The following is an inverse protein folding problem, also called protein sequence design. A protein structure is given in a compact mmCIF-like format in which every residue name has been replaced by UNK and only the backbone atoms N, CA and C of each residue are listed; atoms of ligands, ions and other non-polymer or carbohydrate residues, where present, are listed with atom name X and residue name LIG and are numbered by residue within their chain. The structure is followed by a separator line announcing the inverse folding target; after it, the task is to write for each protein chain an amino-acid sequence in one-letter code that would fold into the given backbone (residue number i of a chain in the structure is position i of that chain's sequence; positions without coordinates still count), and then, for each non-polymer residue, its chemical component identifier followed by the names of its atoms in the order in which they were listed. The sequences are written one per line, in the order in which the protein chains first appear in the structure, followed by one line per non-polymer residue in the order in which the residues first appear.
data_IF_432988445164
#
_entry.id   IF_432988445164
#
_cell.length_a   1.000
_cell.length_b   1.000
_cell.length_c   1.000
_cell.angle_alpha   90.00
_cell.angle_beta   90.00
_cell.angle_gamma   90.00
#
_symmetry.space_group_name_H-M   'P 1'
#
loop_
_entity.id
_entity.type
_entity.pdbx_description
1 polymer ?
#
# COMPACT_ATOMS: atom_id res chain seq x y z
N UNK A 1 5.98 -3.06 19.61
CA UNK A 1 6.28 -2.75 17.71
C UNK A 1 5.27 -1.43 17.61
N UNK A 2 5.55 -0.27 16.80
CA UNK A 2 4.67 0.53 16.18
C UNK A 2 3.99 -0.04 14.98
N UNK A 3 2.38 0.00 14.77
CA UNK A 3 1.77 -0.97 14.59
C UNK A 3 1.77 -0.46 12.84
N UNK A 4 2.71 0.23 12.62
CA UNK A 4 2.99 1.01 11.12
C UNK A 4 2.08 0.98 10.01
N UNK A 5 1.50 -0.19 9.92
CA UNK A 5 0.70 -0.88 8.74
C UNK A 5 -0.43 -0.02 9.52
N UNK A 6 -0.52 -0.30 10.51
CA UNK A 6 -2.23 0.60 11.00
C UNK A 6 -2.31 2.07 10.81
N UNK A 7 -1.33 2.57 11.28
CA UNK A 7 -1.12 4.21 10.70
C UNK A 7 -0.74 4.60 9.69
N UNK A 8 0.06 4.06 8.12
CA UNK A 8 -0.62 3.86 6.91
C UNK A 8 -2.08 3.87 6.60
N UNK A 9 -2.53 2.75 6.71
CA UNK A 9 -4.24 2.95 6.55
C UNK A 9 -4.71 4.22 7.16
N UNK A 10 -4.43 4.61 8.49
CA UNK A 10 -5.67 5.76 8.82
C UNK A 10 -4.38 7.02 7.42
N UNK A 11 -3.25 7.21 7.48
CA UNK A 11 -3.05 8.10 6.47
C UNK A 11 -3.65 8.14 5.22
N UNK A 12 -3.52 7.18 4.43
CA UNK A 12 -4.00 6.54 3.18
C UNK A 12 -5.73 7.24 3.30
N UNK A 13 -6.16 6.61 4.53
CA UNK A 13 -7.63 7.16 4.64
C UNK A 13 -7.88 8.36 4.63
N UNK A 14 -7.20 9.09 4.94
CA UNK A 14 -7.18 10.89 5.15
C UNK A 14 -7.16 11.15 4.23
N UNK A 15 -5.86 10.80 3.37
CA UNK A 15 -5.70 11.03 1.98
C UNK A 15 -6.77 10.46 0.84
N UNK A 16 -7.49 9.79 0.84
CA UNK A 16 -8.87 9.49 0.50
C UNK A 16 -9.76 10.61 0.55
N UNK A 17 -10.31 11.04 2.02
CA UNK A 17 -11.42 11.65 2.47
C UNK A 17 -10.94 13.50 1.96
N UNK A 18 -9.62 13.35 1.74
CA UNK A 18 -9.28 14.81 2.20
C UNK A 18 -8.72 15.32 0.45
N UNK A 19 -9.04 14.37 -0.43
CA UNK A 19 -8.68 14.16 -2.01
C UNK A 19 -9.77 15.04 -2.54
N UNK A 20 -9.45 16.26 -2.95
CA UNK A 20 -10.58 17.39 -3.88
C UNK A 20 -10.56 16.68 -5.27
N UNK A 21 -10.29 15.49 -5.65
CA UNK A 21 -10.22 14.85 -6.87
C UNK A 21 -10.11 13.40 -7.27
N UNK A 22 -10.29 12.83 -8.31
CA UNK A 22 -10.19 11.49 -8.69
C UNK A 22 -8.91 10.63 -8.54
N UNK A 23 -8.08 12.04 -8.02
CA UNK A 23 -6.62 10.69 -7.81
C UNK A 23 -6.20 11.37 -6.56
N UNK A 24 -5.51 10.26 -5.31
CA UNK A 24 -4.31 10.31 -4.73
C UNK A 24 -3.20 9.95 -4.78
N UNK A 25 -2.51 10.97 -5.08
CA UNK A 25 -0.80 10.36 -4.84
C UNK A 25 -0.08 10.19 -3.95
N UNK A 26 0.45 8.87 -3.43
CA UNK A 26 1.43 9.00 -2.40
C UNK A 26 2.65 8.99 -2.92
N UNK A 27 3.55 9.19 -1.86
CA UNK A 27 5.11 9.12 -1.84
C UNK A 27 5.92 8.92 -0.53
N UNK A 28 6.71 7.97 -0.81
CA UNK A 28 7.48 7.22 0.50
C UNK A 28 7.91 8.93 1.77
N UNK A 29 8.35 9.90 0.26
CA UNK A 29 8.76 10.61 1.64
C UNK A 29 7.43 11.58 2.32
N UNK A 30 6.35 11.66 1.75
CA UNK A 30 5.25 12.28 2.62
C UNK A 30 4.55 11.25 3.59
N UNK A 31 4.52 10.08 3.26
CA UNK A 31 4.15 9.35 4.66
C UNK A 31 4.99 9.24 5.48
N UNK A 32 5.98 8.95 5.26
CA UNK A 32 7.28 9.20 6.32
C UNK A 32 7.21 10.01 7.26
N UNK A 33 7.24 11.77 6.54
CA UNK A 33 7.13 12.72 7.13
C UNK A 33 5.44 12.43 8.05
N UNK A 34 4.31 12.48 7.18
CA UNK A 34 3.20 12.46 8.05
C UNK A 34 3.25 11.46 9.04
N UNK A 35 3.74 10.42 9.17
CA UNK A 35 3.86 9.11 10.33
C UNK A 35 4.96 9.59 11.32
N UNK A 36 5.83 10.33 10.98
CA UNK A 36 6.89 10.49 11.87
C UNK A 36 7.89 9.12 12.09
N UNK A 37 8.25 8.63 10.84
CA UNK A 37 8.85 7.41 11.17
C UNK A 37 10.58 7.71 10.60
N UNK A 38 10.84 7.77 11.89
CA UNK A 38 12.78 8.26 12.23
C UNK A 38 13.84 6.77 11.90
N UNK A 39 12.88 5.61 11.94
CA UNK A 39 14.12 4.29 12.30
C UNK A 39 13.71 4.19 10.43
N UNK A 40 14.99 3.42 10.11
CA UNK A 40 15.33 2.72 8.92
C UNK A 40 14.09 1.26 8.97
N UNK A 41 13.68 0.59 9.65
CA UNK A 41 13.31 -0.14 10.03
C UNK A 41 11.19 0.06 9.20
N UNK A 42 11.14 1.47 9.83
CA UNK A 42 9.86 1.57 10.04
C UNK A 42 9.59 2.37 8.38
N UNK A 43 10.72 2.89 8.03
CA UNK A 43 11.13 3.76 6.46
C UNK A 43 10.96 2.26 5.72
N UNK A 44 11.44 1.06 6.14
CA UNK A 44 11.12 -0.22 4.87
C UNK A 44 9.92 -0.96 5.17
N UNK A 45 9.87 -0.84 6.34
CA UNK A 45 7.98 -1.54 6.85
C UNK A 45 7.08 -0.51 5.75
N UNK A 46 7.13 0.80 5.66
CA UNK A 46 5.84 1.68 5.05
C UNK A 46 6.21 1.43 3.74
N UNK A 47 7.08 0.87 3.44
CA UNK A 47 7.49 0.74 2.00
C UNK A 47 7.24 -0.45 1.54
N UNK A 48 7.36 -1.49 1.67
CA UNK A 48 7.13 -2.94 2.27
C UNK A 48 5.34 -2.94 1.88
N UNK A 49 4.56 -2.60 2.54
CA UNK A 49 3.23 -1.93 2.79
C UNK A 49 2.58 -1.68 1.60
N UNK A 50 3.41 -0.50 0.92
CA UNK A 50 3.04 0.50 -0.23
C UNK A 50 2.93 -0.93 -1.25
N UNK A 51 4.17 -1.66 -1.51
CA UNK A 51 4.59 -2.42 -2.33
C UNK A 51 3.70 -3.59 -2.68
N UNK A 52 3.21 -4.13 -1.35
CA UNK A 52 1.84 -5.28 -0.64
C UNK A 52 0.43 -4.66 -1.93
N UNK A 53 0.72 -3.35 -1.56
CA UNK A 53 -0.62 -3.18 -2.13
C UNK A 53 -0.64 -2.69 -3.81
N UNK A 54 0.52 -2.32 -3.89
CA UNK A 54 0.01 -2.69 -5.37
C UNK A 54 0.88 -3.37 -6.05
N UNK A 55 1.34 -4.31 -5.67
CA UNK A 55 1.38 -5.65 -5.84
C UNK A 55 0.01 -6.70 -6.00
N UNK A 56 -0.71 -6.01 -5.34
CA UNK A 56 -2.07 -6.77 -5.02
C UNK A 56 -3.13 -5.78 -5.80
N UNK A 57 -2.71 -5.11 -7.01
CA UNK A 57 -3.43 -4.05 -7.81
C UNK A 57 -4.16 -2.96 -7.01
N UNK A 58 -4.05 -2.49 -5.79
CA UNK A 58 -4.82 -1.68 -5.34
C UNK A 58 -4.52 -0.10 -5.52
N UNK A 59 -3.02 0.02 -6.05
CA UNK A 59 -2.14 1.22 -5.91
C UNK A 59 -1.36 1.04 -7.17
N UNK A 60 -1.69 1.74 -8.27
CA UNK A 60 -1.11 2.19 -9.43
C UNK A 60 0.50 2.73 -8.71
N UNK A 61 2.14 2.20 -8.87
CA UNK A 61 2.99 2.38 -9.19
C UNK A 61 3.63 3.20 -10.10
N UNK A 62 4.19 4.16 -9.93
CA UNK A 62 4.61 4.97 -11.17
C UNK A 62 6.10 4.22 -11.44
N UNK A 63 6.67 4.01 -12.41
CA UNK A 63 8.03 4.34 -12.85
C UNK A 63 9.09 5.07 -11.86
N UNK A 64 10.40 4.40 -11.55
CA UNK A 64 11.25 5.51 -11.29
C UNK A 64 12.00 5.17 -9.83
N UNK A 65 12.94 6.08 -9.72
CA UNK A 65 13.42 6.02 -8.27
C UNK A 65 13.29 6.74 -7.23
N UNK A 66 12.04 7.33 -7.38
CA UNK A 66 11.08 7.69 -6.56
C UNK A 66 9.72 7.38 -6.83
N UNK A 67 8.98 6.07 -7.02
CA UNK A 67 8.03 5.79 -7.39
C UNK A 67 6.88 6.93 -6.35
N UNK A 68 5.89 6.75 -7.17
CA UNK A 68 4.70 7.43 -6.24
C UNK A 68 3.59 6.43 -6.61
N UNK A 69 2.67 6.26 -5.71
CA UNK A 69 1.23 5.61 -5.52
C UNK A 69 0.42 6.08 -5.49
N UNK A 70 0.00 5.68 -6.69
CA UNK A 70 -1.48 6.56 -7.22
C UNK A 70 -2.57 5.47 -6.91
N UNK A 71 -4.23 6.25 -6.40
CA UNK A 71 -4.87 5.75 -6.12
C UNK A 71 -6.19 6.51 -6.88
N UNK A 72 -6.90 5.86 -7.53
CA UNK A 72 -8.25 6.24 -8.36
C UNK A 72 -9.18 6.24 -7.54
N UNK A 73 -10.16 7.02 -7.64
CA UNK A 73 -11.34 7.26 -7.00
C UNK A 73 -12.39 6.28 -7.69
N UNK A 74 -12.93 5.27 -6.97
CA UNK A 74 -14.00 3.97 -7.46
C UNK A 74 -12.89 2.84 -7.32
N UNK A 75 -11.98 2.81 -7.01
CA UNK A 75 -10.80 1.78 -7.01
C UNK A 75 -11.72 0.70 -5.82
N UNK A 76 -11.03 -0.36 -5.53
CA UNK A 76 -11.54 -1.07 -4.43
C UNK A 76 -11.00 -0.16 -3.32
N UNK A 77 -9.83 -0.20 -3.32
CA UNK A 77 -8.99 0.30 -1.76
C UNK A 77 -9.82 1.53 -1.26
N UNK A 78 -10.19 2.70 -2.50
CA UNK A 78 -10.55 3.88 -2.04
C UNK A 78 -11.81 3.66 -1.95
N UNK A 79 -12.70 2.97 -2.16
CA UNK A 79 -14.18 2.47 -1.53
C UNK A 79 -13.90 1.79 -0.05
N UNK A 80 -12.74 0.80 0.21
CA UNK A 80 -12.82 0.46 1.88
C UNK A 80 -12.39 1.40 2.28
N UNK A 81 -11.72 2.23 1.87
CA UNK A 81 -11.16 3.62 3.11
C UNK A 81 -12.28 4.58 3.17
N UNK A 82 -13.24 4.48 2.25
CA UNK A 82 -14.81 5.63 2.68
C UNK A 82 -14.79 5.03 3.70
N UNK A 83 -15.68 3.86 3.72
CA UNK A 83 -16.29 2.94 4.03
C UNK A 83 -15.70 2.42 5.84
N UNK A 84 -14.43 2.74 5.85
CA UNK A 84 -13.56 2.61 7.02
C UNK A 84 -13.12 1.52 7.78
N UNK A 85 -12.99 0.52 6.30
CA UNK A 85 -12.70 -0.41 6.24
C UNK A 85 -11.34 -0.81 6.47
N UNK A 86 -10.51 -0.10 7.72
CA UNK A 86 -9.10 -0.22 8.38
C UNK A 86 -8.52 -1.27 8.32
N UNK A 87 -9.24 -2.03 9.37
CA UNK A 87 -8.42 -3.74 9.63
C UNK A 87 -8.03 -4.40 8.65
N UNK A 88 -9.31 -4.47 7.63
CA UNK A 88 -8.73 -5.26 6.40
C UNK A 88 -7.51 -5.01 5.35
N UNK A 89 -7.69 -3.21 5.39
CA UNK A 89 -6.84 -3.15 4.51
C UNK A 89 -5.19 -2.71 5.41
N UNK A 90 -5.27 -3.00 6.46
CA UNK A 90 -3.92 -3.25 7.68
C UNK A 90 -3.74 -4.54 7.69
N UNK A 91 -4.44 -5.38 7.19
CA UNK A 91 -4.29 -6.87 7.17
C UNK A 91 -3.35 -7.43 5.68
N UNK A 92 -3.95 -7.04 4.81
CA UNK A 92 -3.33 -6.57 3.48
C UNK A 92 -2.23 -5.96 3.08
N UNK A 93 -2.00 -5.14 3.64
CA UNK A 93 -0.49 -4.48 4.23
C UNK A 93 0.53 -4.83 4.66
N UNK A 94 -0.09 -5.63 5.70
CA UNK A 94 1.21 -6.47 6.45
C UNK A 94 1.24 -7.71 5.78
N UNK A 95 0.31 -8.48 4.75
CA UNK A 95 0.46 -9.37 4.64
C UNK A 95 2.05 -10.06 3.44
N UNK A 96 2.32 -9.01 3.20
CA UNK A 96 3.64 -8.84 2.56
C UNK A 96 4.67 -9.53 3.81
N UNK A 97 4.42 -9.64 4.55
CA UNK A 97 5.28 -10.58 5.55
C UNK A 97 5.48 -12.33 5.45
N UNK A 98 4.42 -12.25 4.64
CA UNK A 98 4.17 -13.99 4.01
C UNK A 98 3.90 -14.38 2.93
N UNK A 99 3.91 -13.35 1.67
CA UNK A 99 3.85 -14.21 0.35
C UNK A 99 5.68 -14.32 -0.02
N UNK A 100 5.85 -15.68 0.30
CA UNK A 100 6.87 -16.33 -0.43
C UNK A 100 6.17 -15.90 -1.83
N UNK A 101 7.34 -15.44 -3.13
CA UNK A 101 6.85 -15.79 -4.37
C UNK A 101 6.28 -17.19 -4.54
N UNK A 102 4.97 -17.37 -4.70
CA UNK A 102 4.27 -18.56 -5.96
C UNK A 102 4.93 -18.53 -7.12
N UNK A 103 6.17 -19.15 -7.03
CA UNK A 103 6.54 -19.33 -8.66
C UNK A 103 5.08 -20.64 -8.77
N UNK A 104 4.68 -19.44 -10.11
CA UNK A 104 3.89 -19.98 -10.90
C UNK A 104 4.57 -21.73 -11.78
N UNK A 105 4.21 -22.65 -11.34
CA UNK A 105 4.03 -23.94 -12.17
C UNK A 105 3.98 -23.54 -13.36
N UNK A 106 4.81 -23.38 -13.81
CA UNK A 106 4.93 -24.24 -15.45
C UNK A 106 4.64 -26.15 -15.65
N UNK A 107 3.57 -26.26 -14.94
CA UNK A 107 3.34 -27.35 -15.91
C UNK A 107 3.52 -27.79 -17.07
N UNK A 108 5.02 -28.11 -17.80
CA UNK A 108 5.08 -28.68 -18.93
C UNK A 108 4.89 -29.73 -19.15
N UNK A 109 3.65 -30.01 -19.79
CA UNK A 109 3.24 -31.43 -20.16
C UNK A 109 3.87 -31.59 -21.37
N UNK A 110 4.74 -32.72 -21.77
CA UNK A 110 5.11 -33.11 -22.81
C UNK A 110 5.43 -34.62 -22.46
N UNK A 111 4.89 -35.59 -22.84
CA UNK A 111 4.53 -37.06 -23.80
C UNK A 111 3.66 -37.53 -24.02
#
# INVERSE_FOLDING_TARGET
MRDVERLLVEYLREAVIGARGNVASISLRRAKRALEAESKAEEAALKAALEALANLGLLQKTPGKKPRYIMQRGSPLWTALERGCIDLVATLAGHAKHQRPNQHLRITSRR
#
